data_IF_079283090041
#
_entry.id   IF_079283090041
#
_cell.length_a   1.000
_cell.length_b   1.000
_cell.length_c   1.000
_cell.angle_alpha   90.00
_cell.angle_beta   90.00
_cell.angle_gamma   90.00
#
_symmetry.space_group_name_H-M   'P 1'
#
loop_
_entity.id
_entity.type
_entity.pdbx_description
1 polymer ?
#
# COMPACT_ATOMS: atom_id res chain seq x y z
N UNK A 1 -0.89 -26.21 11.13
CA UNK A 1 -0.58 -24.85 11.25
C UNK A 1 -1.50 -24.27 12.05
N UNK A 2 -1.30 -23.83 13.51
CA UNK A 2 -2.15 -22.81 13.83
C UNK A 2 -2.20 -21.30 13.33
N UNK A 3 -2.86 -20.65 12.52
CA UNK A 3 -2.83 -19.54 12.00
C UNK A 3 -3.63 -19.11 13.37
N UNK A 4 -3.19 -17.87 14.06
CA UNK A 4 -3.89 -16.62 15.10
C UNK A 4 -4.54 -16.43 14.15
N UNK A 5 -5.40 -15.96 14.50
CA UNK A 5 -6.61 -15.14 13.79
C UNK A 5 -6.24 -13.39 14.60
N UNK A 6 -5.43 -12.87 13.15
CA UNK A 6 -4.71 -11.47 13.95
C UNK A 6 -5.80 -10.62 13.29
N UNK A 7 -6.63 -9.81 13.93
CA UNK A 7 -7.10 -8.50 13.40
C UNK A 7 -6.50 -7.22 12.57
N UNK A 8 -5.57 -7.06 12.38
CA UNK A 8 -4.83 -6.67 11.66
C UNK A 8 -3.30 -7.72 10.62
N UNK A 9 -3.03 -6.48 9.45
CA UNK A 9 -2.26 -7.30 8.47
C UNK A 9 -1.16 -7.56 9.47
N UNK A 10 -0.40 -8.92 8.82
CA UNK A 10 0.91 -9.09 8.88
C UNK A 10 2.13 -8.29 8.59
N UNK A 11 2.78 -8.40 9.74
CA UNK A 11 4.18 -7.62 9.63
C UNK A 11 4.83 -7.60 8.19
N UNK A 12 5.66 -6.71 8.13
CA UNK A 12 6.60 -7.21 6.74
C UNK A 12 7.54 -7.49 7.34
N UNK A 13 8.03 -8.38 8.18
CA UNK A 13 8.87 -10.16 8.53
C UNK A 13 8.04 -10.88 8.41
N UNK A 14 7.18 -11.02 8.36
CA UNK A 14 5.99 -12.18 8.54
C UNK A 14 5.87 -12.88 6.70
N UNK A 15 5.05 -11.14 6.11
CA UNK A 15 4.90 -12.11 4.57
C UNK A 15 6.19 -12.14 4.22
N UNK A 16 7.58 -11.62 4.69
CA UNK A 16 8.61 -11.98 3.96
C UNK A 16 8.72 -13.04 3.87
N UNK A 17 8.56 -13.41 5.33
CA UNK A 17 9.06 -15.59 6.03
C UNK A 17 8.18 -16.38 4.98
N UNK A 18 7.37 -16.01 4.55
CA UNK A 18 5.88 -16.71 4.38
C UNK A 18 6.33 -16.94 2.90
N UNK A 19 6.32 -15.67 1.92
CA UNK A 19 6.08 -15.62 0.78
C UNK A 19 7.61 -15.17 -0.04
N UNK A 20 8.43 -15.02 0.40
CA UNK A 20 9.98 -14.79 0.09
C UNK A 20 10.08 -13.33 -0.96
N UNK A 21 10.99 -12.27 -1.32
CA UNK A 21 10.91 -11.37 -1.96
C UNK A 21 10.25 -11.42 -3.23
N UNK A 22 10.85 -11.89 -4.18
CA UNK A 22 10.48 -12.71 -5.51
C UNK A 22 8.70 -12.68 -5.21
N UNK A 23 8.26 -13.67 -4.56
CA UNK A 23 6.72 -13.73 -4.48
C UNK A 23 5.93 -12.32 -4.44
N UNK A 24 6.28 -11.47 -3.15
CA UNK A 24 5.66 -10.46 -3.52
C UNK A 24 5.31 -9.24 -4.26
N UNK A 25 6.46 -8.92 -5.07
CA UNK A 25 6.69 -8.76 -5.99
C UNK A 25 5.49 -8.92 -6.90
N UNK A 26 5.44 -10.51 -7.08
CA UNK A 26 4.63 -11.16 -8.02
C UNK A 26 3.26 -11.38 -8.11
N UNK A 27 3.04 -10.75 -6.42
CA UNK A 27 1.94 -10.37 -6.10
C UNK A 27 1.04 -9.35 -6.54
N UNK A 28 1.65 -8.02 -6.55
CA UNK A 28 1.69 -7.11 -7.27
C UNK A 28 1.61 -6.31 -8.67
N UNK A 29 2.46 -7.29 -9.20
CA UNK A 29 1.91 -7.77 -10.70
C UNK A 29 0.47 -7.77 -11.05
N UNK A 30 -0.24 -8.56 -10.21
CA UNK A 30 -1.63 -9.04 -10.52
C UNK A 30 -2.96 -8.19 -9.60
N UNK A 31 -1.99 -6.79 -9.14
CA UNK A 31 -3.13 -6.24 -8.39
C UNK A 31 -3.22 -4.81 -9.14
N UNK A 32 -5.15 -4.58 -9.47
CA UNK A 32 -5.69 -3.54 -9.97
C UNK A 32 -5.34 -2.47 -8.69
N UNK A 33 -4.83 -1.27 -8.72
CA UNK A 33 -4.27 -0.81 -7.66
C UNK A 33 -5.02 0.82 -7.82
N UNK A 34 -6.09 1.11 -7.29
CA UNK A 34 -7.04 2.20 -7.21
C UNK A 34 -6.90 3.12 -5.97
N UNK A 35 -6.93 4.71 -6.66
CA UNK A 35 -6.33 5.07 -5.58
C UNK A 35 -7.63 6.29 -5.17
N UNK A 36 -8.24 6.26 -4.25
CA UNK A 36 -9.38 7.22 -3.71
C UNK A 36 -8.71 8.45 -2.86
N UNK A 37 -9.42 9.54 -3.37
CA UNK A 37 -8.54 10.77 -2.68
C UNK A 37 -10.00 11.65 -2.00
N UNK A 38 -9.70 12.15 -0.98
CA UNK A 38 -9.83 13.09 -0.08
C UNK A 38 -10.31 14.34 -0.82
N UNK A 39 -10.84 14.88 -1.37
CA UNK A 39 -11.13 16.31 -2.42
C UNK A 39 -11.45 17.17 -1.07
N UNK A 40 -10.58 17.16 0.03
CA UNK A 40 -11.40 17.91 1.50
C UNK A 40 -9.78 17.87 1.38
N UNK A 41 -9.13 16.82 1.95
CA UNK A 41 -7.85 17.25 2.30
C UNK A 41 -6.83 16.77 1.53
N UNK A 42 -7.02 16.23 -0.18
CA UNK A 42 -5.92 15.83 -0.98
C UNK A 42 -5.76 14.29 -0.66
N UNK A 43 -5.54 14.36 1.18
CA UNK A 43 -4.88 12.18 0.65
C UNK A 43 -5.45 11.22 0.00
N UNK A 44 -4.80 10.89 -0.15
CA UNK A 44 -4.87 9.02 -1.16
C UNK A 44 -4.48 7.88 -0.39
N UNK A 45 -5.69 7.37 -0.29
CA UNK A 45 -5.90 6.01 0.26
C UNK A 45 -5.50 5.24 -0.97
N UNK A 46 -4.49 4.09 -0.71
CA UNK A 46 -4.55 3.16 -2.43
C UNK A 46 -5.22 1.70 -1.82
N UNK A 47 -5.93 1.27 -2.87
CA UNK A 47 -6.83 0.78 -2.71
C UNK A 47 -6.34 -0.81 -3.68
N UNK A 48 -6.40 -2.13 -2.86
CA UNK A 48 -5.76 -3.33 -4.14
C UNK A 48 -7.23 -4.07 -4.48
N UNK A 49 -7.05 -4.29 -5.77
CA UNK A 49 -8.09 -5.13 -6.05
C UNK A 49 -7.42 -6.31 -6.98
N UNK A 50 -7.63 -7.85 -6.85
CA UNK A 50 -7.37 -8.86 -7.39
C UNK A 50 -8.60 -9.27 -8.51
N UNK A 51 -8.69 -8.40 -9.36
CA UNK A 51 -9.92 -9.01 -10.81
C UNK A 51 -10.84 -7.68 -9.42
N UNK A 52 -11.90 -8.60 -9.48
CA UNK A 52 -13.14 -7.62 -9.28
C UNK A 52 -13.36 -8.11 -7.40
N UNK A 53 -11.67 -8.11 -6.76
CA UNK A 53 -12.38 -8.77 -5.26
C UNK A 53 -11.13 -7.76 -4.42
N UNK A 54 -11.64 -7.14 -3.70
CA UNK A 54 -10.50 -6.34 -2.30
C UNK A 54 -10.15 -6.96 -1.63
N UNK A 55 -8.64 -6.48 -2.05
CA UNK A 55 -7.67 -7.56 -1.23
C UNK A 55 -6.88 -6.82 -0.31
N UNK A 56 -6.51 -5.97 0.17
CA UNK A 56 -5.87 -5.09 0.85
C UNK A 56 -6.03 -2.93 0.36
N UNK A 57 -5.76 -2.44 1.23
CA UNK A 57 -5.02 -0.92 0.73
C UNK A 57 -3.19 -0.79 1.26
N UNK A 58 -3.23 0.71 1.21
CA UNK A 58 -2.11 1.25 1.47
C UNK A 58 -2.29 2.70 1.57
N UNK A 59 -1.82 3.25 2.71
CA UNK A 59 -1.89 4.90 3.36
C UNK A 59 -0.80 5.21 3.93
N UNK A 60 -0.25 6.28 2.90
CA UNK A 60 1.63 6.66 3.05
C UNK A 60 1.87 7.78 3.50
N UNK A 61 0.82 8.74 3.63
CA UNK A 61 0.67 9.88 4.22
C UNK A 61 0.19 9.77 5.70
N UNK A 62 0.54 10.39 7.18
CA UNK A 62 0.25 10.04 8.18
C UNK A 62 -0.31 11.39 9.06
N UNK A 63 -1.19 11.96 8.18
CA UNK A 63 -1.75 13.10 8.74
C UNK A 63 -3.53 12.67 9.24
N UNK A 64 -3.43 11.54 8.87
CA UNK A 64 -5.11 10.42 9.56
C UNK A 64 -4.41 9.08 10.23
N UNK A 65 -5.00 9.18 11.22
CA UNK A 65 -4.91 8.27 12.50
C UNK A 65 -5.34 6.96 11.10
N UNK A 66 -4.72 5.67 11.81
CA UNK A 66 -4.83 4.49 11.39
C UNK A 66 -5.98 3.62 11.28
N UNK A 67 -6.62 3.86 12.50
CA UNK A 67 -7.77 3.63 12.67
C UNK A 67 -9.34 4.37 11.80
N UNK A 68 -8.83 5.62 11.98
CA UNK A 68 -9.58 6.19 10.42
C UNK A 68 -9.81 5.94 9.02
N UNK A 69 -8.59 5.71 9.06
CA UNK A 69 -7.95 4.75 7.68
C UNK A 69 -8.75 3.24 7.07
N UNK A 70 -8.47 3.21 8.77
CA UNK A 70 -9.04 1.36 8.71
C UNK A 70 -10.37 1.31 8.16
N UNK A 71 -11.09 2.16 9.38
CA UNK A 71 -12.69 2.60 8.78
C UNK A 71 -13.16 3.05 7.38
N UNK A 72 -12.38 3.88 6.96
CA UNK A 72 -12.77 4.20 5.68
C UNK A 72 -12.41 3.41 4.47
N UNK A 73 -11.23 2.27 4.60
CA UNK A 73 -11.14 1.64 3.79
C UNK A 73 -12.17 -0.11 3.91
N UNK A 74 -12.82 0.08 5.16
CA UNK A 74 -13.67 -1.03 5.32
C UNK A 74 -15.26 -0.31 4.81
N UNK A 75 -15.33 0.90 4.25
CA UNK A 75 -16.09 1.57 3.69
C UNK A 75 -16.48 1.51 2.23
N UNK A 76 -15.23 1.30 1.57
CA UNK A 76 -14.70 0.59 0.52
C UNK A 76 -15.53 0.01 -0.16
N UNK A 77 -16.33 -0.36 -1.63
CA UNK A 77 -16.65 -1.76 -1.79
C UNK A 77 -16.11 -3.24 -2.26
N UNK A 78 -16.13 -4.19 -1.27
CA UNK A 78 -15.46 -5.32 -1.95
C UNK A 78 -15.16 -5.73 -3.06
N UNK A 79 -16.17 -5.16 -4.01
CA UNK A 79 -16.01 -5.53 -5.62
C UNK A 79 -15.50 -3.77 -6.45
N UNK A 80 -15.01 -4.09 -7.39
CA UNK A 80 -14.38 -3.13 -8.43
C UNK A 80 -14.93 -2.59 -9.05
N UNK A 81 -16.02 -3.29 -9.24
CA UNK A 81 -17.40 -2.81 -10.14
C UNK A 81 -18.25 -2.11 -9.44
N UNK A 82 -18.48 -2.23 -7.97
CA UNK A 82 -19.18 -1.20 -7.62
C UNK A 82 -18.66 0.13 -7.06
N UNK A 83 -17.57 0.57 -7.44
CA UNK A 83 -16.41 1.33 -7.27
C UNK A 83 -16.99 2.78 -7.75
N UNK A 84 -17.85 2.74 -8.69
CA UNK A 84 -18.51 3.98 -9.51
C UNK A 84 -19.93 4.36 -9.16
N UNK A 85 -20.44 3.20 -8.52
CA UNK A 85 -21.49 3.44 -7.98
C UNK A 85 -21.73 4.04 -6.84
N UNK A 86 -20.46 3.91 -5.52
CA UNK A 86 -20.64 3.95 -4.54
C UNK A 86 -19.53 6.03 -4.55
N UNK A 87 -18.95 5.81 -5.00
CA UNK A 87 -18.14 7.09 -5.44
C UNK A 87 -19.58 8.32 -5.68
N UNK A 88 -20.29 7.90 -7.26
CA UNK A 88 -21.36 8.68 -7.46
C UNK A 88 -22.24 8.92 -6.06
N UNK A 89 -22.82 8.24 -4.97
CA UNK A 89 -23.29 8.24 -3.93
C UNK A 89 -22.29 9.58 -3.04
N UNK A 90 -20.64 9.24 -3.00
CA UNK A 90 -19.92 10.13 -1.74
C UNK A 90 -20.25 11.71 -2.89
N UNK A 91 -20.40 11.87 -4.00
CA UNK A 91 -20.44 12.82 -5.26
C UNK A 91 -19.22 13.88 -4.58
N UNK A 92 -19.09 14.76 -4.53
CA UNK A 92 -17.88 15.73 -4.95
C UNK A 92 -17.10 15.47 -3.88
N UNK A 93 -17.16 14.50 -2.47
CA UNK A 93 -16.09 14.08 -1.40
C UNK A 93 -14.86 13.53 -1.81
N UNK A 94 -15.25 12.52 -2.48
CA UNK A 94 -13.67 12.14 -3.64
C UNK A 94 -13.70 12.03 -5.01
N UNK A 95 -12.62 11.44 -5.06
CA UNK A 95 -11.88 11.09 -6.68
C UNK A 95 -11.33 10.00 -6.92
N UNK A 96 -12.13 9.21 -7.46
CA UNK A 96 -11.27 7.38 -7.63
C UNK A 96 -10.50 7.98 -8.98
N UNK A 97 -8.99 7.27 -8.42
CA UNK A 97 -8.17 7.82 -9.43
C UNK A 97 -7.76 6.34 -10.18
N UNK A 98 -8.33 5.84 -11.41
CA UNK A 98 -7.16 4.76 -11.61
C UNK A 98 -6.30 4.84 -12.35
N UNK A 99 -5.21 3.67 -12.61
CA UNK A 99 -4.44 3.94 -13.66
C UNK A 99 -5.19 3.78 -15.23
N UNK A 100 -4.62 4.01 -16.22
CA UNK A 100 -5.01 3.63 -17.49
C UNK A 100 -4.90 2.65 -17.87
N UNK A 101 -6.02 1.68 -18.65
CA UNK A 101 -5.92 0.29 -19.00
C UNK A 101 -4.62 0.23 -19.39
N UNK A 102 -4.27 -1.44 -19.52
CA UNK A 102 -3.12 -1.68 -19.96
C UNK A 102 -1.60 -1.07 -19.42
N UNK A 103 -1.81 0.14 -18.38
CA UNK A 103 -0.48 0.22 -17.97
C UNK A 103 -0.17 -0.11 -16.72
N UNK A 104 0.84 -1.27 -16.71
CA UNK A 104 1.36 -1.85 -15.79
C UNK A 104 2.52 -1.11 -14.76
N UNK A 105 2.36 -1.03 -13.56
CA UNK A 105 3.39 -0.07 -12.74
C UNK A 105 4.42 -1.30 -12.44
N UNK A 106 5.54 -1.59 -13.33
CA UNK A 106 6.67 -2.41 -13.04
C UNK A 106 7.63 -1.13 -11.81
N UNK A 107 7.50 -2.02 -10.64
CA UNK A 107 8.73 -1.42 -9.55
C UNK A 107 9.85 -1.79 -9.98
N UNK A 108 10.93 -0.89 -10.70
CA UNK A 108 12.27 -0.74 -10.92
C UNK A 108 13.08 -1.65 -10.03
N UNK A 109 13.85 -2.75 -10.08
CA UNK A 109 14.68 -3.32 -8.89
C UNK A 109 15.65 -2.28 -8.82
N UNK A 110 16.20 -1.30 -9.82
CA UNK A 110 17.53 -0.67 -9.44
C UNK A 110 17.06 0.40 -8.53
N UNK A 111 15.59 1.15 -8.20
CA UNK A 111 15.55 2.03 -7.97
C UNK A 111 15.69 1.61 -6.35
N UNK A 112 15.11 -0.04 -6.10
CA UNK A 112 14.95 -0.46 -4.55
C UNK A 112 16.29 -0.84 -4.16
N UNK A 113 17.38 -1.06 -4.80
CA UNK A 113 18.56 -1.41 -4.61
C UNK A 113 19.53 0.16 -4.38
N UNK A 114 19.08 1.24 -4.85
CA UNK A 114 19.69 2.44 -4.72
C UNK A 114 19.09 2.93 -3.24
N UNK A 115 17.53 3.33 -2.71
CA UNK A 115 17.31 3.17 -1.42
C UNK A 115 18.20 2.23 -0.40
N UNK A 116 18.23 1.00 -0.56
CA UNK A 116 18.84 0.40 0.70
C UNK A 116 20.16 0.33 0.54
N UNK A 117 21.17 1.31 -0.37
CA UNK A 117 22.23 1.33 -0.23
C UNK A 117 22.65 3.14 0.11
N UNK A 118 21.82 3.74 0.06
CA UNK A 118 21.90 5.00 0.94
C UNK A 118 21.39 4.61 2.76
N UNK A 119 21.12 3.46 2.82
CA UNK A 119 20.42 3.46 4.10
C UNK A 119 21.78 3.03 4.88
N UNK A 120 22.70 1.62 4.23
CA UNK A 120 23.51 1.46 4.68
C UNK A 120 24.63 2.04 4.70
N UNK A 121 25.07 2.74 3.76
CA UNK A 121 25.70 4.25 4.00
C UNK A 121 25.43 5.18 5.15
N UNK A 122 24.32 5.56 5.59
CA UNK A 122 24.16 6.77 6.70
C UNK A 122 24.07 6.21 7.89
N UNK A 123 23.81 4.42 7.89
CA UNK A 123 23.71 3.51 9.25
C UNK A 123 25.31 3.27 9.92
N UNK A 124 26.38 3.00 8.93
CA UNK A 124 27.77 2.84 9.10
C UNK A 124 28.25 4.21 9.33
N UNK A 125 27.85 5.41 8.91
CA UNK A 125 28.35 6.70 9.23
C UNK A 125 28.16 7.08 10.81
N UNK A 126 27.48 6.91 10.98
CA UNK A 126 26.99 7.03 12.54
C UNK A 126 27.53 6.02 12.94
N UNK A 127 27.95 5.20 13.27
CA UNK A 127 28.47 3.83 13.82
C UNK A 127 29.90 4.05 14.25
N UNK A 128 30.50 4.81 13.03
CA UNK A 128 31.99 5.89 12.67
C UNK A 128 31.85 7.01 13.99
N UNK A 129 30.70 7.67 13.46
CA UNK A 129 30.85 8.76 14.72
C UNK A 129 30.45 8.53 15.98
N UNK A 130 29.40 7.17 16.40
CA UNK A 130 30.07 7.12 18.13
C UNK A 130 31.01 6.08 18.40
N UNK A 131 32.04 5.31 17.65
CA UNK A 131 33.36 5.21 17.95
C UNK A 131 34.26 6.35 18.11
N UNK A 132 34.43 7.28 18.19
CA UNK A 132 35.10 7.82 18.51
C UNK A 132 35.20 9.49 19.22
N UNK A 133 34.43 8.77 20.78
CA UNK A 133 33.82 9.61 21.52
C UNK A 133 34.37 8.96 23.03
#
# INVERSE_FOLDING_TARGET
MNIEKREYPPYKEDIKREFGYVSFNCLLANLDIIGVRSNRTFEIISVFYRGNIKVGYMYEYKNIPEEEIFKFYNSIPERSNDLKAWADKLGDKITIIEPPKDNYVFVNDREVSLVKSKKINHDNKRKTECNNG
#
